data_IF_307633973663
#
_entry.id   IF_307633973663
#
_cell.length_a   1.000
_cell.length_b   1.000
_cell.length_c   1.000
_cell.angle_alpha   90.00
_cell.angle_beta   90.00
_cell.angle_gamma   90.00
#
_symmetry.space_group_name_H-M   'P 1'
#
loop_
_entity.id
_entity.type
_entity.pdbx_description
1 polymer ?
#
# COMPACT_ATOMS: atom_id res chain seq x y z
N UNK A 1 25.40 -1.08 6.69
CA UNK A 1 26.08 -0.01 5.50
C UNK A 1 25.43 1.79 5.78
N UNK A 2 24.23 1.42 7.16
CA UNK A 2 23.54 2.80 7.56
C UNK A 2 23.68 2.93 9.19
N UNK A 3 23.33 4.76 9.34
CA UNK A 3 23.08 4.71 10.47
C UNK A 3 21.84 5.91 10.26
N UNK A 4 20.63 5.41 11.22
CA UNK A 4 19.24 5.46 10.97
C UNK A 4 19.20 6.71 12.97
N UNK A 5 18.75 7.54 12.48
CA UNK A 5 18.12 8.16 13.11
C UNK A 5 16.40 8.15 13.33
N UNK A 6 15.51 7.70 13.72
CA UNK A 6 14.30 7.62 13.71
C UNK A 6 13.47 6.87 13.40
N UNK A 7 12.42 5.96 13.22
CA UNK A 7 11.85 5.10 13.34
C UNK A 7 10.63 4.69 12.20
N UNK A 8 10.96 3.45 11.69
CA UNK A 8 10.19 2.71 10.69
C UNK A 8 8.77 2.80 10.97
N UNK A 9 7.78 3.46 10.50
CA UNK A 9 6.23 2.86 11.02
C UNK A 9 5.60 2.22 9.76
N UNK A 10 5.78 1.57 8.58
CA UNK A 10 5.50 0.83 7.88
C UNK A 10 5.87 -0.46 7.98
N UNK A 11 6.88 -0.84 8.70
CA UNK A 11 7.57 -1.73 9.15
C UNK A 11 7.23 -3.32 8.77
N UNK A 12 6.13 -3.38 9.42
CA UNK A 12 5.49 -5.10 9.35
C UNK A 12 5.29 -4.74 7.75
N UNK A 13 4.73 -3.77 7.35
CA UNK A 13 4.46 -4.19 5.48
C UNK A 13 5.20 -4.44 4.92
N UNK A 14 6.38 -3.88 4.73
CA UNK A 14 7.62 -3.68 4.42
C UNK A 14 8.05 -5.23 4.18
N UNK A 15 8.14 -6.20 5.63
CA UNK A 15 8.79 -6.82 5.80
C UNK A 15 8.09 -8.19 5.15
N UNK A 16 6.76 -7.86 5.19
CA UNK A 16 5.83 -9.07 4.67
C UNK A 16 5.62 -8.86 2.73
N UNK A 17 5.90 -7.68 2.26
CA UNK A 17 6.10 -7.35 1.09
C UNK A 17 7.59 -7.87 0.55
N UNK A 18 8.49 -7.50 1.43
CA UNK A 18 10.01 -8.17 0.17
C UNK A 18 9.77 -9.46 0.81
N UNK A 19 9.31 -10.14 1.73
CA UNK A 19 9.34 -11.78 2.14
C UNK A 19 8.64 -12.25 0.98
N UNK A 20 7.14 -12.12 0.58
CA UNK A 20 6.79 -12.43 -0.52
C UNK A 20 7.58 -12.16 -2.29
N UNK A 21 7.86 -11.34 -2.31
CA UNK A 21 9.15 -11.16 -3.58
C UNK A 21 9.93 -11.82 -3.76
N UNK A 22 10.52 -12.32 -2.78
CA UNK A 22 12.03 -13.16 -2.59
C UNK A 22 11.66 -14.84 -3.18
N UNK A 23 10.64 -14.88 -3.61
CA UNK A 23 10.27 -16.49 -4.47
C UNK A 23 10.11 -15.78 -5.75
N UNK A 24 10.38 -14.64 -6.52
CA UNK A 24 10.34 -14.07 -7.32
C UNK A 24 11.31 -14.02 -8.11
N UNK A 25 12.80 -13.44 -7.29
CA UNK A 25 13.86 -13.18 -7.11
C UNK A 25 14.38 -13.81 -8.45
N UNK A 26 15.01 -12.97 -9.54
CA UNK A 26 15.69 -13.67 -10.67
C UNK A 26 17.24 -14.06 -10.08
N UNK A 27 17.85 -15.23 -9.71
CA UNK A 27 18.97 -15.58 -10.02
C UNK A 27 20.02 -15.13 -10.79
N UNK A 28 20.04 -14.20 -11.52
CA UNK A 28 21.18 -13.98 -12.02
C UNK A 28 22.19 -13.14 -11.23
N UNK A 29 21.54 -11.93 -10.80
CA UNK A 29 22.23 -11.14 -9.74
C UNK A 29 23.22 -11.94 -8.98
N UNK A 30 22.67 -12.89 -8.52
CA UNK A 30 23.21 -13.73 -6.98
C UNK A 30 23.74 -15.26 -7.46
N UNK A 31 23.31 -15.70 -8.78
CA UNK A 31 23.38 -16.97 -9.29
C UNK A 31 22.88 -17.79 -7.78
N UNK A 32 23.67 -19.28 -8.11
CA UNK A 32 23.47 -20.20 -6.66
C UNK A 32 23.58 -19.42 -5.63
N UNK A 33 24.26 -18.48 -5.30
CA UNK A 33 24.56 -17.51 -3.69
C UNK A 33 22.96 -17.22 -3.40
N UNK A 34 21.90 -16.78 -4.20
CA UNK A 34 20.71 -16.31 -3.90
C UNK A 34 19.99 -17.13 -2.56
N UNK A 35 20.16 -18.31 -2.67
CA UNK A 35 19.10 -19.29 -1.38
C UNK A 35 20.31 -18.86 -0.06
N UNK A 36 21.77 -18.65 -0.15
CA UNK A 36 22.03 -18.50 0.93
C UNK A 36 22.02 -16.65 1.42
N UNK A 37 21.21 -15.59 0.50
CA UNK A 37 20.86 -14.76 0.76
C UNK A 37 19.62 -14.76 1.67
N UNK A 38 19.22 -15.78 1.59
CA UNK A 38 17.39 -15.50 1.98
C UNK A 38 17.29 -16.54 3.75
N UNK A 39 16.26 -15.46 4.13
CA UNK A 39 15.49 -14.63 4.24
C UNK A 39 16.56 -13.05 4.52
N UNK A 40 16.29 -12.60 2.92
CA UNK A 40 16.79 -11.15 2.68
C UNK A 40 16.71 -10.36 4.54
N UNK A 41 15.52 -10.02 5.01
CA UNK A 41 15.06 -9.11 6.16
C UNK A 41 15.51 -10.16 7.08
N UNK A 42 16.65 -10.31 8.38
CA UNK A 42 16.35 -10.74 9.84
C UNK A 42 15.48 -10.29 10.51
N UNK A 43 14.76 -11.13 10.94
CA UNK A 43 13.18 -11.03 11.68
C UNK A 43 14.13 -10.66 12.95
N UNK A 44 14.75 -10.79 13.72
CA UNK A 44 15.19 -10.55 14.78
C UNK A 44 15.98 -8.90 14.70
N UNK A 45 16.26 -8.43 14.22
CA UNK A 45 16.58 -6.74 13.90
C UNK A 45 15.73 -5.82 14.48
N UNK A 46 16.66 -4.61 14.50
CA UNK A 46 15.84 -3.44 14.76
C UNK A 46 14.91 -3.01 13.45
N UNK A 47 14.14 -1.96 13.48
CA UNK A 47 13.56 -1.56 11.79
C UNK A 47 15.06 -1.04 11.22
N UNK A 48 15.58 -0.43 12.03
CA UNK A 48 17.17 0.18 11.28
C UNK A 48 18.00 -0.77 10.27
N UNK A 49 18.12 -2.07 11.13
CA UNK A 49 18.47 -2.95 10.60
C UNK A 49 17.75 -4.03 9.40
N UNK A 50 16.81 -3.93 9.43
CA UNK A 50 15.65 -4.37 8.62
C UNK A 50 15.66 -3.57 7.15
N UNK A 51 15.97 -2.28 7.29
CA UNK A 51 16.01 -1.02 6.04
C UNK A 51 17.40 -1.66 5.57
N UNK A 52 18.45 -1.56 6.75
CA UNK A 52 20.30 -1.81 6.04
C UNK A 52 20.29 -2.63 5.17
N UNK A 53 19.44 -4.00 5.62
CA UNK A 53 19.45 -5.26 4.90
C UNK A 53 18.48 -4.97 3.50
N UNK A 54 17.51 -4.94 3.65
CA UNK A 54 17.34 -4.51 2.44
C UNK A 54 18.17 -3.34 1.11
N UNK A 55 18.50 -2.30 1.89
CA UNK A 55 19.49 -1.36 0.94
C UNK A 55 20.70 -2.19 0.50
N UNK A 56 21.29 -2.64 1.66
CA UNK A 56 22.16 -4.00 0.71
C UNK A 56 22.05 -4.61 -0.08
N UNK A 57 20.87 -5.55 -0.02
CA UNK A 57 20.63 -6.16 -1.10
C UNK A 57 19.93 -5.45 -2.33
N UNK A 58 19.28 -3.97 -2.14
CA UNK A 58 18.93 -3.44 -3.66
C UNK A 58 20.69 -2.64 -4.27
N UNK A 59 21.63 -2.00 -3.21
CA UNK A 59 22.97 -2.41 -3.71
C UNK A 59 24.13 -3.25 -4.11
N UNK A 60 23.65 -4.73 -3.99
CA UNK A 60 24.31 -5.51 -3.94
C UNK A 60 23.43 -6.28 -5.76
N UNK A 61 22.07 -5.99 -5.82
CA UNK A 61 21.47 -6.24 -6.89
C UNK A 61 21.88 -5.72 -8.18
N UNK A 62 23.04 -4.84 -7.65
CA UNK A 62 23.73 -3.83 -8.68
C UNK A 62 23.03 -2.23 -9.23
N UNK A 63 22.27 -1.90 -7.91
CA UNK A 63 21.89 -0.67 -8.16
C UNK A 63 22.73 0.09 -7.57
N UNK A 64 22.64 1.78 -7.55
CA UNK A 64 23.93 2.68 -7.20
C UNK A 64 23.11 2.78 -5.64
N UNK A 65 23.63 3.09 -4.68
CA UNK A 65 23.77 3.56 -3.49
C UNK A 65 22.22 4.71 -3.57
N UNK A 66 22.34 6.04 -4.31
CA UNK A 66 21.27 7.13 -4.63
C UNK A 66 19.76 6.13 -5.36
N UNK A 67 20.08 5.68 -6.04
CA UNK A 67 18.71 4.86 -6.53
C UNK A 67 18.14 4.23 -5.62
N UNK A 68 19.20 3.36 -4.75
CA UNK A 68 18.30 2.20 -4.14
C UNK A 68 17.51 3.13 -3.18
N UNK A 69 18.03 4.22 -2.59
CA UNK A 69 17.28 5.04 -1.83
C UNK A 69 16.55 5.63 -2.51
N UNK A 70 16.18 6.39 -3.67
CA UNK A 70 15.25 6.84 -3.80
C UNK A 70 14.37 5.75 -4.39
N UNK A 71 14.33 4.98 -4.40
CA UNK A 71 13.33 3.75 -4.38
C UNK A 71 12.67 3.56 -2.73
N UNK A 72 13.93 3.55 -1.90
CA UNK A 72 13.13 2.99 -0.70
C UNK A 72 12.72 4.21 0.19
N UNK A 73 13.20 5.42 0.15
CA UNK A 73 12.52 6.52 0.78
C UNK A 73 12.41 7.90 -1.02
N UNK A 74 11.22 7.18 -1.14
CA UNK A 74 10.57 8.29 -2.56
C UNK A 74 10.53 9.70 -2.16
N UNK A 75 10.57 11.05 -2.93
CA UNK A 75 10.13 12.09 -2.47
C UNK A 75 8.44 12.33 -2.78
N UNK A 76 8.05 13.27 -2.13
CA UNK A 76 6.41 13.18 -2.45
C UNK A 76 6.00 13.84 -3.72
N UNK A 77 5.87 12.69 -4.76
CA UNK A 77 5.71 12.53 -6.24
C UNK A 77 4.20 12.84 -7.24
N UNK A 78 3.40 12.29 -6.52
CA UNK A 78 2.19 12.36 -6.84
C UNK A 78 1.45 13.93 -7.33
N UNK A 79 1.36 14.54 -6.31
CA UNK A 79 1.08 15.65 -6.26
C UNK A 79 1.79 17.28 -6.52
N UNK A 80 2.98 16.75 -6.38
CA UNK A 80 4.27 17.55 -6.57
C UNK A 80 3.73 18.40 -8.09
N UNK A 81 3.24 19.36 -8.06
CA UNK A 81 2.89 20.15 -9.77
C UNK A 81 4.16 20.68 -10.30
N UNK A 82 5.43 21.27 -9.55
CA UNK A 82 6.48 21.44 -9.93
C UNK A 82 7.69 20.51 -10.08
N UNK A 83 7.23 19.07 -10.04
CA UNK A 83 8.43 17.82 -10.29
C UNK A 83 8.36 18.37 -11.99
N UNK A 84 10.11 17.84 -12.10
CA UNK A 84 10.40 17.61 -13.97
C UNK A 84 9.81 16.29 -14.03
N UNK A 85 9.25 16.03 -15.49
CA UNK A 85 8.70 15.31 -15.55
C UNK A 85 9.19 13.45 -15.45
N UNK A 86 10.71 13.54 -16.47
CA UNK A 86 11.56 12.34 -15.43
C UNK A 86 11.82 12.17 -14.23
N UNK A 87 11.55 12.64 -13.66
CA UNK A 87 11.91 12.51 -12.14
C UNK A 87 10.31 11.96 -11.49
N UNK A 88 9.10 12.72 -11.44
CA UNK A 88 8.02 12.38 -11.68
C UNK A 88 7.63 10.83 -12.42
N UNK A 89 8.39 10.65 -13.66
CA UNK A 89 8.11 9.21 -14.37
C UNK A 89 9.32 8.16 -13.44
N UNK A 90 10.01 8.48 -13.10
CA UNK A 90 10.69 7.84 -12.05
C UNK A 90 10.21 7.09 -11.01
N UNK A 91 9.16 8.27 -10.17
CA UNK A 91 9.14 7.84 -9.52
C UNK A 91 7.53 6.77 -9.28
N UNK A 92 6.45 7.39 -10.48
CA UNK A 92 5.30 6.35 -10.60
C UNK A 92 6.31 4.67 -11.27
N UNK A 93 7.10 4.91 -11.70
CA UNK A 93 7.90 3.57 -12.45
C UNK A 93 7.69 2.53 -11.36
N UNK A 94 8.91 3.12 -9.83
CA UNK A 94 9.22 2.45 -9.08
C UNK A 94 8.57 2.26 -7.97
N UNK A 95 7.28 2.89 -7.93
CA UNK A 95 5.57 2.54 -6.89
C UNK A 95 5.29 1.24 -7.41
N UNK A 96 5.49 1.22 -8.37
CA UNK A 96 4.62 -0.58 -9.02
C UNK A 96 5.67 -1.56 -8.50
N UNK A 97 6.83 -1.40 -7.79
CA UNK A 97 7.79 -2.18 -7.20
C UNK A 97 8.01 -2.13 -6.31
N UNK A 98 7.94 -1.53 -5.36
CA UNK A 98 8.37 -1.23 -3.90
C UNK A 98 7.49 -0.34 -3.28
N UNK A 99 7.13 -0.09 -2.09
CA UNK A 99 6.27 0.27 -1.37
C UNK A 99 7.16 0.97 -0.59
N UNK A 100 6.94 2.68 -0.07
CA UNK A 100 8.07 3.26 0.85
C UNK A 100 8.17 3.34 2.38
N UNK A 101 9.75 2.56 2.47
CA UNK A 101 10.21 2.98 4.15
C UNK A 101 9.49 3.98 4.76
N UNK A 102 8.40 4.41 5.16
CA UNK A 102 7.92 5.87 5.64
C UNK A 102 8.14 5.71 7.16
N UNK A 103 8.32 6.85 7.91
CA UNK A 103 8.61 6.86 9.55
C UNK A 103 9.66 8.37 9.10
N UNK A 104 9.77 8.71 10.70
CA UNK A 104 10.48 9.85 10.79
C UNK A 104 11.71 9.19 10.94
N UNK A 105 12.77 10.08 9.88
CA UNK A 105 14.13 9.04 9.52
C UNK A 105 14.98 10.08 9.09
N UNK A 106 16.00 10.25 9.84
CA UNK A 106 17.47 11.04 8.79
C UNK A 106 18.16 9.72 9.34
N UNK A 107 18.86 9.44 7.92
CA UNK A 107 20.07 8.29 7.61
C UNK A 107 21.02 9.14 6.76
N UNK A 108 22.10 8.48 7.42
CA UNK A 108 23.36 8.29 7.07
C UNK A 108 24.00 7.11 6.55
N UNK A 109 24.66 6.99 4.69
CA UNK A 109 24.50 5.95 4.49
C UNK A 109 26.28 6.24 4.11
N UNK A 110 27.06 4.59 3.71
CA UNK A 110 27.68 4.78 2.97
C UNK A 110 28.09 3.51 2.41
N UNK A 111 28.69 3.58 0.80
CA UNK A 111 29.28 1.92 0.16
C UNK A 111 30.30 1.67 0.57
N UNK A 112 31.27 2.59 0.98
CA UNK A 112 32.86 2.61 0.93
C UNK A 112 33.28 3.73 0.08
N UNK A 113 32.63 4.16 -1.12
CA UNK A 113 33.18 4.82 -2.35
C UNK A 113 32.41 6.90 -1.25
N UNK A 114 31.14 6.54 -1.55
CA UNK A 114 30.19 7.45 -1.42
C UNK A 114 29.58 7.39 -0.06
N UNK A 115 29.17 8.70 0.38
CA UNK A 115 28.81 8.98 1.80
C UNK A 115 27.23 9.76 1.33
N UNK A 116 26.23 9.07 1.97
CA UNK A 116 25.09 9.64 1.06
C UNK A 116 24.13 10.56 2.71
N UNK A 117 23.55 10.95 2.74
CA UNK A 117 22.83 11.32 4.00
C UNK A 117 21.16 11.67 3.51
N UNK A 118 19.92 11.12 3.64
CA UNK A 118 18.54 11.43 3.37
C UNK A 118 17.60 12.10 4.85
N UNK A 119 16.74 12.69 4.49
CA UNK A 119 15.56 12.66 5.50
C UNK A 119 14.56 11.64 5.01
N UNK A 120 13.81 11.68 5.56
CA UNK A 120 12.15 10.91 4.91
C UNK A 120 11.54 12.22 4.60
N UNK A 121 10.11 11.83 4.00
CA UNK A 121 9.31 12.73 3.18
C UNK A 121 9.07 13.89 3.51
N UNK A 122 9.02 13.79 5.03
CA UNK A 122 8.59 14.93 5.64
C UNK A 122 9.18 15.52 6.20
N UNK A 123 10.81 15.13 6.47
CA UNK A 123 11.75 15.45 7.35
C UNK A 123 11.55 16.01 8.12
N UNK A 124 10.97 14.94 9.35
CA UNK A 124 10.65 14.95 10.69
C UNK A 124 11.92 14.84 12.03
N UNK A 125 12.92 14.29 11.04
CA UNK A 125 14.38 14.70 11.67
C UNK A 125 15.18 15.82 11.60
N UNK A 126 15.97 15.97 12.73
CA UNK A 126 16.96 17.26 12.35
C UNK A 126 18.15 16.80 11.59
N UNK A 127 18.60 17.81 10.22
CA UNK A 127 20.38 17.25 10.25
C UNK A 127 20.95 18.56 9.31
N UNK A 128 22.15 18.32 10.02
CA UNK A 128 22.44 19.64 9.74
C UNK A 128 23.96 19.47 9.19
N UNK A 129 24.38 20.02 8.09
CA UNK A 129 26.25 19.96 7.92
C UNK A 129 26.99 21.44 7.77
N UNK A 130 27.73 20.90 8.23
CA UNK A 130 29.55 22.25 7.69
C UNK A 130 30.08 21.81 6.66
N UNK A 131 30.76 22.58 6.18
CA UNK A 131 31.41 22.27 5.07
C UNK A 131 33.03 23.35 5.14
N UNK A 132 34.37 22.79 5.60
CA UNK A 132 35.33 23.60 6.60
C UNK A 132 35.98 24.24 5.05
N UNK A 133 37.05 25.29 5.34
CA UNK A 133 38.00 25.73 3.89
C UNK A 133 39.10 24.05 4.39
N UNK A 134 39.41 23.32 5.03
CA UNK A 134 40.41 22.33 4.75
C UNK A 134 39.61 20.78 4.65
N UNK A 135 38.62 20.88 3.81
CA UNK A 135 37.45 20.26 2.89
C UNK A 135 36.68 19.29 3.58
N UNK A 136 37.33 19.31 4.91
CA UNK A 136 36.31 18.47 5.73
C UNK A 136 34.50 18.93 5.75
N UNK A 137 33.36 17.53 5.43
CA UNK A 137 32.36 17.79 5.65
C UNK A 137 32.13 17.07 6.81
N UNK A 138 31.03 17.69 7.71
CA UNK A 138 30.64 17.47 9.37
C UNK A 138 28.74 17.23 9.04
N UNK A 139 28.60 16.16 9.32
CA UNK A 139 26.95 15.98 9.36
C UNK A 139 26.49 15.24 10.55
N UNK A 140 25.60 16.15 11.51
CA UNK A 140 24.83 16.07 12.86
C UNK A 140 23.64 16.27 12.82
N UNK A 141 22.96 15.57 13.43
CA UNK A 141 21.52 16.01 14.27
C UNK A 141 21.44 17.27 14.60
N UNK A 142 22.56 18.05 15.38
CA UNK A 142 22.05 19.26 15.66
C UNK A 142 23.64 20.15 15.40
N UNK A 143 24.18 21.41 15.63
CA UNK A 143 24.52 22.32 15.45
C UNK A 143 25.41 22.69 16.66
N UNK A 144 26.85 22.57 16.56
CA UNK A 144 27.87 22.76 17.48
C UNK A 144 28.43 21.71 18.31
N UNK A 145 28.32 20.47 17.66
CA UNK A 145 28.71 18.73 18.26
C UNK A 145 30.50 18.95 18.47
N UNK A 146 30.94 20.02 17.74
CA UNK A 146 32.27 19.05 17.35
C UNK A 146 32.88 20.83 18.04
N UNK A 147 33.45 21.30 19.02
CA UNK A 147 33.60 22.19 19.60
C UNK A 147 34.91 22.96 19.29
N UNK A 148 35.67 22.08 18.55
CA UNK A 148 37.08 22.19 18.04
C UNK A 148 36.99 22.99 16.35
N UNK A 149 36.04 23.22 16.17
CA UNK A 149 35.81 23.31 14.72
C UNK A 149 35.59 24.78 14.88
N UNK A 150 36.54 26.27 14.70
CA UNK A 150 36.40 27.19 14.55
C UNK A 150 35.29 27.66 13.70
N UNK A 151 34.77 28.81 13.89
CA UNK A 151 33.44 29.24 12.79
C UNK A 151 34.45 29.74 11.61
N UNK A 152 35.55 30.78 11.55
CA UNK A 152 36.73 31.31 10.71
C UNK A 152 36.74 29.84 9.62
N UNK A 153 36.84 28.72 9.89
CA UNK A 153 37.33 27.52 8.98
C UNK A 153 36.01 27.37 8.26
N UNK A 154 35.21 27.87 8.64
CA UNK A 154 33.52 27.25 7.83
C UNK A 154 33.18 28.05 6.62
N UNK A 155 33.02 27.42 5.64
CA UNK A 155 32.63 27.81 4.20
C UNK A 155 31.32 27.90 4.27
N UNK A 156 30.52 26.62 4.29
CA UNK A 156 29.32 26.42 4.13
C UNK A 156 28.10 25.79 5.54
N UNK A 157 27.26 26.75 5.69
CA UNK A 157 26.26 25.73 6.87
C UNK A 157 25.27 25.32 5.72
N UNK A 158 24.48 24.17 5.86
CA UNK A 158 23.33 23.76 5.75
C UNK A 158 22.62 23.08 6.47
N UNK A 159 21.53 22.52 6.12
CA UNK A 159 20.26 21.23 6.30
C UNK A 159 20.14 20.36 5.28
N UNK A 160 19.49 19.44 5.81
CA UNK A 160 18.73 18.55 4.60
C UNK A 160 17.49 18.87 5.27
N UNK A 161 16.93 18.63 3.51
CA UNK A 161 16.09 19.28 3.15
C UNK A 161 15.11 18.05 3.00
N UNK A 162 13.70 18.30 3.61
CA UNK A 162 12.80 16.72 2.92
C UNK A 162 12.47 16.46 1.33
N UNK A 163 12.99 15.59 1.12
CA UNK A 163 13.38 15.00 -0.18
C UNK A 163 14.74 15.25 -1.12
N UNK A 164 15.28 15.60 -0.25
CA UNK A 164 16.71 16.26 -1.03
C UNK A 164 17.87 15.43 -0.78
N UNK A 165 18.69 14.55 -1.16
CA UNK A 165 19.60 13.60 -0.88
C UNK A 165 21.32 14.80 -1.18
N UNK A 166 22.01 14.37 0.35
CA UNK A 166 23.47 14.83 0.43
C UNK A 166 24.22 13.95 0.13
N UNK A 167 24.71 13.97 -1.20
CA UNK A 167 26.32 12.93 -1.46
C UNK A 167 27.29 13.36 -1.24
N UNK A 168 28.49 13.07 -1.06
CA UNK A 168 29.76 13.06 -1.03
C UNK A 168 30.29 11.86 -1.55
N UNK A 169 31.10 12.16 -3.07
CA UNK A 169 31.59 11.37 -3.71
C UNK A 169 33.12 11.52 -3.19
N UNK A 170 34.08 10.42 -3.05
CA UNK A 170 35.33 10.15 -2.30
C UNK A 170 36.10 9.95 -3.83
N UNK A 171 35.60 9.57 -4.80
CA UNK A 171 36.34 9.15 -6.42
C UNK A 171 36.15 10.99 -6.86
N UNK A 172 35.07 11.26 -6.67
CA UNK A 172 34.91 12.38 -7.76
C UNK A 172 35.57 13.77 -7.19
N UNK A 173 36.07 13.60 -5.63
CA UNK A 173 36.35 14.23 -4.61
C UNK A 173 35.70 15.82 -4.20
N UNK A 174 34.24 15.36 -4.29
CA UNK A 174 33.33 16.94 -4.34
C UNK A 174 31.88 16.07 -3.93
N UNK A 175 31.41 17.29 -3.08
CA UNK A 175 29.83 16.99 -3.11
C UNK A 175 28.76 17.46 -4.18
N UNK A 176 28.39 15.97 -4.56
CA UNK A 176 27.09 15.95 -5.46
C UNK A 176 26.02 16.61 -5.28
N UNK A 177 25.47 17.67 -6.59
CA UNK A 177 23.97 18.54 -6.28
C UNK A 177 23.09 17.33 -6.43
N UNK A 178 22.04 17.15 -5.64
CA UNK A 178 20.79 16.75 -5.86
C UNK A 178 20.13 16.67 -6.57
N UNK A 179 20.32 17.85 -7.60
CA UNK A 179 19.87 17.97 -9.19
C UNK A 179 20.47 16.91 -10.17
N UNK A 180 21.43 17.00 -10.00
CA UNK A 180 22.16 16.26 -10.99
C UNK A 180 22.26 15.13 -10.60
N UNK A 181 22.05 14.42 -9.03
CA UNK A 181 22.65 13.14 -9.04
C UNK A 181 21.45 12.48 -9.78
N UNK A 182 20.16 12.97 -8.91
CA UNK A 182 18.55 12.15 -9.38
C UNK A 182 18.27 12.75 -10.77
N UNK A 183 18.99 13.18 -11.49
CA UNK A 183 18.63 13.21 -13.21
C UNK A 183 19.59 12.16 -13.54
N UNK A 184 20.58 11.94 -13.34
CA UNK A 184 21.44 10.85 -13.50
C UNK A 184 20.62 9.61 -13.42
N UNK A 185 20.14 9.38 -11.95
CA UNK A 185 19.23 8.00 -11.36
C UNK A 185 18.27 8.09 -12.11
N UNK A 186 17.62 9.01 -12.48
CA UNK A 186 16.10 9.24 -13.29
C UNK A 186 16.18 8.89 -15.07
N UNK A 187 17.57 8.91 -15.21
CA UNK A 187 17.28 8.84 -16.78
C UNK A 187 18.42 7.05 -16.74
N UNK A 188 18.44 6.68 -16.23
CA UNK A 188 19.45 5.03 -16.29
C UNK A 188 18.51 3.94 -17.18
N UNK A 189 17.10 4.71 -16.83
CA UNK A 189 16.02 3.90 -18.37
C UNK A 189 15.16 4.61 -18.91
N UNK A 190 14.39 4.36 -19.86
CA UNK A 190 13.45 5.38 -20.21
C UNK A 190 12.30 4.78 -19.68
N UNK A 191 11.71 5.06 -18.30
CA UNK A 191 10.72 4.88 -17.31
C UNK A 191 9.50 5.46 -18.05
N UNK A 192 8.92 6.82 -18.81
CA UNK A 192 8.55 7.28 -18.89
C UNK A 192 7.84 6.68 -20.13
N UNK A 193 8.52 6.01 -21.40
CA UNK A 193 8.14 5.00 -22.25
C UNK A 193 7.40 3.35 -21.67
N UNK A 194 8.20 3.08 -20.78
CA UNK A 194 7.65 1.72 -19.95
C UNK A 194 6.16 2.31 -18.97
N UNK A 195 6.04 3.00 -18.86
CA UNK A 195 5.01 3.83 -18.30
C UNK A 195 4.01 3.81 -19.07
N UNK A 196 3.80 4.77 -19.97
CA UNK A 196 3.26 5.21 -21.39
C UNK A 196 2.64 3.38 -22.04
N UNK A 197 3.79 2.44 -22.39
CA UNK A 197 3.09 1.76 -23.05
C UNK A 197 2.19 0.25 -22.11
N UNK A 198 2.75 0.49 -20.92
CA UNK A 198 2.10 -0.41 -20.12
C UNK A 198 1.48 0.25 -18.83
N UNK A 199 1.52 0.99 -18.44
CA UNK A 199 0.45 1.29 -17.26
C UNK A 199 -0.81 2.25 -17.86
N UNK A 200 -1.93 1.59 -17.47
CA UNK A 200 -2.93 1.41 -17.99
C UNK A 200 -3.93 2.37 -16.66
N UNK A 201 -4.47 3.70 -16.92
CA UNK A 201 -5.76 4.66 -16.48
C UNK A 201 -6.60 3.48 -16.54
N UNK A 202 -7.29 3.42 -15.30
CA UNK A 202 -8.44 3.19 -14.94
C UNK A 202 -9.15 3.48 -15.57
N UNK A 203 -9.64 5.01 -16.01
CA UNK A 203 -10.36 5.84 -16.24
C UNK A 203 -10.37 5.30 -17.81
N UNK A 204 -9.70 5.18 -18.27
CA UNK A 204 -9.53 4.54 -19.99
C UNK A 204 -10.01 3.35 -19.86
N UNK A 205 -10.43 2.19 -18.83
CA UNK A 205 -10.95 1.44 -19.22
C UNK A 205 -12.09 0.80 -20.66
N UNK A 206 -12.36 0.60 -21.36
CA UNK A 206 -13.57 0.33 -21.51
C UNK A 206 -14.70 0.06 -20.72
N UNK A 207 -15.89 0.80 -21.00
CA UNK A 207 -17.47 0.83 -20.48
C UNK A 207 -17.52 -0.64 -20.62
N UNK A 208 -18.15 -1.11 -19.27
CA UNK A 208 -18.32 -2.84 -18.93
C UNK A 208 -19.81 -3.03 -19.90
N UNK A 209 -19.91 -4.07 -20.71
CA UNK A 209 -20.52 -4.51 -21.56
C UNK A 209 -22.22 -5.01 -20.38
N UNK A 210 -22.14 -5.64 -19.59
CA UNK A 210 -23.02 -6.03 -18.40
C UNK A 210 -22.99 -4.44 -17.24
N UNK A 211 -24.00 -3.98 -17.29
CA UNK A 211 -24.14 -3.65 -15.74
C UNK A 211 -24.89 -4.35 -14.99
N UNK A 212 -24.77 -4.75 -13.82
CA UNK A 212 -25.75 -4.93 -12.55
C UNK A 212 -26.94 -3.64 -12.26
N UNK A 213 -28.19 -3.80 -12.31
CA UNK A 213 -28.65 -3.63 -11.65
C UNK A 213 -29.02 -3.60 -10.33
N UNK A 214 -29.36 -2.61 -9.68
CA UNK A 214 -29.65 -2.59 -8.17
C UNK A 214 -31.22 -3.78 -7.71
N UNK A 215 -31.24 -4.30 -6.62
CA UNK A 215 -32.21 -5.14 -6.83
C UNK A 215 -32.64 -4.79 -5.03
N UNK A 216 -33.90 -3.48 -5.40
CA UNK A 216 -33.97 -3.13 -3.63
C UNK A 216 -35.38 -4.23 -3.16
N UNK A 217 -35.70 -5.39 -3.88
CA UNK A 217 -36.63 -6.21 -3.52
C UNK A 217 -36.42 -7.12 -2.52
N UNK A 218 -35.04 -6.86 -2.21
CA UNK A 218 -34.40 -7.90 -1.35
C UNK A 218 -33.26 -7.38 -0.38
N UNK A 219 -33.33 -6.01 -0.52
CA UNK A 219 -32.08 -5.58 0.48
C UNK A 219 -32.00 -5.63 1.81
N UNK A 220 -33.48 -5.66 2.26
CA UNK A 220 -33.29 -5.10 3.83
C UNK A 220 -32.91 -6.79 4.12
N UNK A 221 -33.14 -7.43 3.30
CA UNK A 221 -32.91 -8.85 3.84
C UNK A 221 -31.07 -9.48 3.41
N UNK A 222 -30.84 -8.86 2.32
CA UNK A 222 -29.36 -8.64 2.45
C UNK A 222 -28.95 -8.12 3.49
N UNK A 223 -28.97 -6.78 4.12
CA UNK A 223 -28.57 -5.83 5.18
C UNK A 223 -28.54 -7.01 6.57
N UNK A 224 -29.77 -6.99 6.52
CA UNK A 224 -29.93 -8.27 7.37
C UNK A 224 -28.84 -9.29 7.99
N UNK A 225 -28.60 -10.00 7.08
CA UNK A 225 -27.42 -11.22 6.40
C UNK A 225 -25.92 -10.57 6.92
N UNK A 226 -25.98 -9.18 6.46
CA UNK A 226 -24.56 -9.06 7.00
C UNK A 226 -24.60 -7.61 8.17
N UNK A 227 -25.80 -7.52 8.88
CA UNK A 227 -25.39 -6.99 10.43
C UNK A 227 -25.66 -5.61 10.12
N UNK A 228 -26.49 -5.50 9.17
CA UNK A 228 -26.50 -3.84 9.11
C UNK A 228 -28.14 -3.22 10.22
N UNK A 229 -27.58 -2.38 10.94
CA UNK A 229 -28.50 -1.85 11.86
C UNK A 229 -29.49 -0.74 11.16
N UNK A 230 -30.39 -0.36 12.03
CA UNK A 230 -31.51 1.26 11.48
C UNK A 230 -30.05 2.07 12.02
N UNK A 231 -29.25 1.97 12.98
CA UNK A 231 -28.48 2.73 13.47
C UNK A 231 -27.06 3.30 12.70
N UNK A 232 -27.04 2.14 11.57
CA UNK A 232 -26.16 2.10 10.69
C UNK A 232 -26.14 3.05 9.51
N UNK A 233 -27.53 3.09 9.11
CA UNK A 233 -28.45 3.74 8.43
C UNK A 233 -28.36 4.88 8.69
N UNK A 234 -28.92 5.20 9.72
CA UNK A 234 -29.14 6.50 10.16
C UNK A 234 -28.47 7.75 10.69
N UNK A 235 -27.42 7.26 11.13
CA UNK A 235 -26.40 7.87 12.09
C UNK A 235 -24.76 7.58 11.45
N UNK A 236 -24.95 6.54 10.16
CA UNK A 236 -23.46 6.51 9.37
C UNK A 236 -23.76 6.87 7.73
N UNK A 237 -24.26 5.64 7.31
CA UNK A 237 -24.46 5.76 5.88
C UNK A 237 -25.04 6.98 5.51
N UNK A 238 -26.45 7.47 5.88
CA UNK A 238 -27.51 8.38 5.28
C UNK A 238 -26.63 9.69 5.20
N UNK A 239 -26.09 10.16 6.71
CA UNK A 239 -24.93 11.36 6.87
C UNK A 239 -23.97 11.41 6.15
N UNK A 240 -22.88 10.03 6.03
CA UNK A 240 -21.90 10.44 4.92
C UNK A 240 -22.15 10.57 3.65
N UNK A 241 -23.41 9.80 3.11
CA UNK A 241 -23.49 10.19 1.57
C UNK A 241 -24.06 11.32 1.62
N UNK A 242 -24.73 12.16 2.32
CA UNK A 242 -25.17 13.44 2.32
C UNK A 242 -24.41 14.79 2.55
N UNK A 243 -23.31 14.27 3.27
CA UNK A 243 -22.26 15.69 3.74
C UNK A 243 -20.68 15.18 3.29
N UNK A 244 -20.32 14.32 2.51
CA UNK A 244 -18.90 13.35 1.88
C UNK A 244 -18.38 13.35 2.99
N UNK A 245 -18.47 13.73 4.51
CA UNK A 245 -17.46 13.37 5.33
C UNK A 245 -17.83 12.03 6.26
N UNK A 246 -17.07 11.36 6.61
CA UNK A 246 -17.26 10.62 8.24
C UNK A 246 -18.63 11.60 9.12
N UNK A 247 -19.60 10.81 9.39
CA UNK A 247 -20.42 11.53 11.07
C UNK A 247 -19.63 12.04 12.15
N UNK A 248 -19.22 12.79 12.78
CA UNK A 248 -19.09 13.11 14.13
C UNK A 248 -19.96 12.56 15.53
N UNK A 249 -19.57 11.52 16.39
CA UNK A 249 -20.18 11.72 17.36
C UNK A 249 -18.98 12.46 18.35
N UNK A 250 -19.56 11.92 19.66
CA UNK A 250 -19.56 12.41 20.76
C UNK A 250 -19.76 11.46 21.73
N UNK A 251 -18.89 11.69 23.25
CA UNK A 251 -18.75 10.91 24.27
C UNK A 251 -17.94 9.64 24.10
N UNK A 252 -17.36 8.80 25.44
CA UNK A 252 -16.76 7.61 25.31
C UNK A 252 -17.81 6.35 24.72
N UNK A 253 -17.14 5.40 24.49
CA UNK A 253 -17.16 3.97 24.01
C UNK A 253 -17.84 3.26 25.09
N UNK A 254 -19.00 2.95 25.49
CA UNK A 254 -19.52 2.33 26.80
C UNK A 254 -20.01 1.01 26.32
N UNK A 255 -19.91 0.40 25.33
CA UNK A 255 -20.94 -0.83 25.12
C UNK A 255 -19.70 -1.69 25.42
N UNK A 256 -19.91 -3.57 25.32
CA UNK A 256 -18.71 -4.09 26.12
C UNK A 256 -17.65 -4.55 24.75
N UNK A 257 -16.98 -4.46 25.14
CA UNK A 257 -16.26 -5.67 24.21
C UNK A 257 -16.20 -6.09 23.53
N UNK A 258 -16.24 -6.52 21.91
CA UNK A 258 -16.68 -7.43 21.27
C UNK A 258 -17.06 -8.99 21.69
N UNK A 259 -16.03 -9.23 22.51
CA UNK A 259 -16.22 -11.04 23.04
C UNK A 259 -16.74 -10.96 24.15
N UNK A 260 -17.23 -9.95 24.48
CA UNK A 260 -18.41 -9.87 25.98
C UNK A 260 -19.20 -9.64 25.17
N UNK A 261 -20.12 -8.84 24.06
CA UNK A 261 -20.93 -8.39 23.67
C UNK A 261 -22.21 -9.77 23.83
N UNK A 262 -23.29 -9.73 24.06
CA UNK A 262 -24.97 -10.74 23.96
C UNK A 262 -24.88 -10.00 23.02
N UNK A 263 -24.52 -9.06 21.79
CA UNK A 263 -24.89 -9.51 20.50
C UNK A 263 -23.80 -10.01 19.55
N UNK A 264 -24.64 -10.45 18.33
CA UNK A 264 -23.70 -10.67 17.02
C UNK A 264 -22.49 -9.37 17.10
N UNK A 265 -21.20 -9.51 16.89
CA UNK A 265 -20.21 -8.94 16.52
C UNK A 265 -19.81 -9.17 15.06
N UNK A 266 -19.65 -8.11 14.34
CA UNK A 266 -18.82 -8.38 13.35
C UNK A 266 -17.22 -8.51 13.67
N UNK A 267 -16.63 -9.44 12.78
CA UNK A 267 -14.75 -9.23 12.75
C UNK A 267 -14.10 -8.27 13.10
N UNK A 268 -14.33 -6.60 12.40
CA UNK A 268 -14.10 -5.50 12.30
C UNK A 268 -13.75 -5.20 13.58
N UNK A 269 -14.46 -5.25 14.43
CA UNK A 269 -15.27 -4.75 16.02
C UNK A 269 -13.54 -5.76 16.98
N UNK A 270 -13.38 -7.24 16.44
CA UNK A 270 -12.17 -7.39 17.28
C UNK A 270 -10.95 -6.99 17.08
N UNK A 271 -10.49 -5.75 16.33
CA UNK A 271 -9.51 -5.27 15.96
C UNK A 271 -9.74 -3.45 16.07
N UNK A 272 -8.41 -3.29 16.67
CA UNK A 272 -8.28 -2.11 17.24
C UNK A 272 -7.08 -1.42 15.91
N UNK A 273 -7.26 0.02 16.01
CA UNK A 273 -6.25 0.63 14.80
C UNK A 273 -5.19 0.91 15.98
N UNK A 274 -4.32 1.08 15.54
CA UNK A 274 -2.79 1.63 16.47
C UNK A 274 -3.03 2.61 16.00
N UNK A 275 -2.10 3.46 16.77
CA UNK A 275 -1.99 4.93 17.06
C UNK A 275 -0.78 5.29 17.08
N UNK A 276 0.58 6.00 16.69
CA UNK A 276 1.85 6.36 16.78
C UNK A 276 1.53 7.25 18.10
N UNK A 277 2.35 7.15 19.30
CA UNK A 277 2.47 7.70 20.31
C UNK A 277 3.97 7.63 20.94
N UNK A 278 4.53 9.33 21.57
CA UNK A 278 5.69 9.60 21.56
C UNK A 278 6.72 9.12 20.36
N UNK A 279 6.86 7.78 20.16
CA UNK A 279 8.06 7.30 19.09
C UNK A 279 8.00 7.71 17.75
N UNK A 280 7.13 8.08 16.78
CA UNK A 280 6.54 8.96 15.60
C UNK A 280 5.41 9.46 15.81
N UNK A 281 5.81 11.03 15.37
CA UNK A 281 4.23 11.62 15.44
C UNK A 281 3.48 11.24 14.49
N UNK A 282 1.82 11.38 14.38
CA UNK A 282 0.97 11.49 13.45
C UNK A 282 1.03 12.34 12.61
N UNK A 283 0.97 12.50 11.26
CA UNK A 283 0.52 13.37 9.92
C UNK A 283 -0.98 13.82 10.10
N UNK A 284 -0.50 15.40 10.07
CA UNK A 284 -2.54 15.97 9.70
C UNK A 284 -2.65 15.43 8.00
N UNK A 285 -3.61 14.49 7.61
CA UNK A 285 -4.23 14.29 6.48
C UNK A 285 -4.65 15.64 5.80
N UNK A 286 -5.13 16.60 6.02
CA UNK A 286 -5.53 17.61 5.83
C UNK A 286 -4.93 18.70 5.65
N UNK A 287 -3.93 19.07 6.55
CA UNK A 287 -2.57 20.32 6.03
C UNK A 287 -1.56 19.47 5.15
N UNK A 288 -1.30 18.20 5.19
CA UNK A 288 -0.08 17.95 4.84
C UNK A 288 -0.49 16.93 3.66
N UNK A 289 -1.63 17.30 2.72
CA UNK A 289 -2.38 16.67 2.25
C UNK A 289 -1.05 15.60 0.80
N UNK A 290 -0.32 16.93 0.56
CA UNK A 290 0.92 16.49 -0.71
C UNK A 290 1.84 15.51 -0.56
N UNK A 291 2.15 14.92 0.93
CA UNK A 291 2.75 13.81 1.36
C UNK A 291 1.73 12.45 1.62
N UNK A 292 0.29 12.74 1.37
CA UNK A 292 -0.65 11.29 1.44
C UNK A 292 -1.06 11.07 0.10
N UNK A 293 -1.35 9.50 -0.53
CA UNK A 293 -1.67 9.18 -1.58
C UNK A 293 -2.42 8.09 -1.03
N UNK A 294 -3.37 7.83 -1.74
CA UNK A 294 -4.71 6.39 -1.67
C UNK A 294 -4.60 5.72 -2.94
N UNK A 295 -3.71 6.22 -4.66
CA UNK A 295 -3.40 5.29 -5.50
C UNK A 295 -3.32 3.65 -5.13
N UNK A 296 -4.13 2.78 -5.87
CA UNK A 296 -3.72 0.98 -5.68
C UNK A 296 -3.33 0.81 -7.35
N UNK A 297 -2.04 0.20 -7.35
CA UNK A 297 -2.01 -0.19 -8.49
C UNK A 297 -2.56 -2.39 -8.65
N UNK A 298 -3.70 -2.42 -9.90
CA UNK A 298 -3.83 -3.68 -9.96
C UNK A 298 -2.98 -4.68 -11.25
N UNK A 299 -2.57 -5.31 -10.88
CA UNK A 299 -1.69 -6.47 -12.13
C UNK A 299 -0.59 -7.44 -10.90
N UNK A 300 0.39 -7.79 -11.93
CA UNK A 300 1.25 -8.70 -11.75
C UNK A 300 2.46 -7.74 -11.38
N UNK A 301 3.32 -7.82 -10.00
CA UNK A 301 4.52 -7.17 -9.36
C UNK A 301 5.97 -8.27 -10.30
N UNK A 302 6.65 -6.91 -10.91
CA UNK A 302 8.09 -7.40 -11.62
C UNK A 302 8.83 -8.27 -10.70
N UNK A 303 9.71 -8.74 -11.26
CA UNK A 303 11.30 -8.94 -10.30
C UNK A 303 11.77 -7.49 -9.77
N UNK A 304 12.40 -7.64 -8.15
CA UNK A 304 12.86 -6.03 -7.94
C UNK A 304 14.21 -6.20 -8.23
N UNK A 305 14.95 -7.25 -8.89
CA UNK A 305 16.19 -7.26 -8.83
C UNK A 305 16.64 -6.62 -10.30
N UNK A 306 15.91 -7.19 -11.21
CA UNK A 306 15.66 -6.92 -12.60
C UNK A 306 14.09 -6.39 -13.14
N UNK A 307 14.19 -5.01 -13.07
CA UNK A 307 12.88 -4.18 -13.38
C UNK A 307 13.12 -4.26 -14.51
N UNK A 308 11.45 -4.11 -15.42
CA UNK A 308 12.06 -4.26 -17.19
C UNK A 308 10.47 -3.07 -16.90
N UNK A 309 10.27 -3.25 -18.57
CA UNK A 309 8.92 -2.51 -18.73
C UNK A 309 7.50 -3.10 -18.82
N UNK A 310 7.95 -4.50 -18.35
CA UNK A 310 6.52 -5.19 -17.81
C UNK A 310 6.32 -5.21 -16.27
N UNK A 311 7.46 -4.62 -15.68
CA UNK A 311 7.45 -4.24 -14.02
C UNK A 311 6.39 -3.10 -13.75
N UNK A 312 5.61 -2.22 -14.95
CA UNK A 312 4.98 -1.50 -14.34
C UNK A 312 3.19 -1.75 -15.34
N UNK A 313 3.48 -2.81 -15.92
CA UNK A 313 2.06 -3.70 -16.56
C UNK A 313 1.25 -3.66 -15.26
N UNK A 314 0.45 -2.40 -15.20
CA UNK A 314 -0.52 -2.29 -13.91
C UNK A 314 -1.36 -1.66 -14.75
N UNK A 315 -2.79 -1.41 -13.71
CA UNK A 315 -4.08 -0.54 -13.48
C UNK A 315 -3.72 0.08 -12.90
N UNK A 316 -3.75 1.59 -12.96
CA UNK A 316 -3.53 2.69 -11.79
C UNK A 316 -5.00 2.65 -11.60
N UNK A 317 -5.54 2.85 -10.26
CA UNK A 317 -6.81 3.62 -9.41
C UNK A 317 -6.23 5.00 -8.64
N UNK A 318 -6.98 5.61 -8.87
CA UNK A 318 -7.25 6.78 -8.40
C UNK A 318 -7.05 6.52 -6.13
N UNK A 319 -8.19 5.63 -5.99
CA UNK A 319 -8.55 5.28 -4.99
C UNK A 319 -8.90 3.90 -4.86
N UNK A 320 -8.45 3.31 -3.81
CA UNK A 320 -9.12 1.62 -3.54
C UNK A 320 -10.11 1.31 -3.37
N UNK A 321 -11.21 2.13 -3.36
CA UNK A 321 -12.92 2.43 -3.01
C UNK A 321 -13.10 2.55 -4.44
N UNK A 322 -13.44 1.19 -5.01
CA UNK A 322 -14.52 1.38 -6.28
C UNK A 322 -16.11 0.92 -6.37
N UNK A 323 -16.94 1.21 -7.64
CA UNK A 323 -17.84 1.28 -7.78
C UNK A 323 -18.38 -0.14 -8.48
N UNK A 324 -19.38 -0.45 -8.76
CA UNK A 324 -20.19 -1.74 -9.60
C UNK A 324 -19.35 -1.69 -11.10
N UNK A 325 -19.43 -0.60 -11.37
CA UNK A 325 -19.36 -0.86 -13.37
C UNK A 325 -17.74 -1.05 -13.18
N UNK A 326 -16.72 -0.47 -12.36
CA UNK A 326 -15.10 -0.62 -12.18
C UNK A 326 -15.32 -2.29 -12.17
N UNK A 327 -15.63 -3.12 -11.23
CA UNK A 327 -15.19 -4.44 -11.10
C UNK A 327 -16.16 -5.01 -12.22
N UNK A 328 -17.15 -4.49 -12.73
CA UNK A 328 -17.50 -5.29 -14.63
C UNK A 328 -16.94 -5.03 -15.19
N UNK A 329 -16.04 -3.85 -15.52
CA UNK A 329 -14.98 -4.04 -16.25
C UNK A 329 -13.58 -4.47 -16.25
N UNK A 330 -13.80 -5.01 -14.98
CA UNK A 330 -12.24 -5.35 -14.50
C UNK A 330 -12.76 -7.52 -14.70
N UNK A 331 -13.28 -7.52 -14.83
CA UNK A 331 -14.09 -8.75 -14.65
C UNK A 331 -14.57 -9.46 -16.33
N UNK A 332 -14.42 -8.27 -17.18
CA UNK A 332 -14.47 -7.94 -18.45
C UNK A 332 -13.78 -7.76 -19.57
N UNK A 333 -12.21 -7.26 -18.40
CA UNK A 333 -11.35 -7.12 -18.97
C UNK A 333 -10.32 -7.65 -20.20
N UNK A 334 -10.24 -6.72 -21.73
CA UNK A 334 -9.84 -7.75 -22.61
C UNK A 334 -8.52 -6.65 -22.85
N UNK A 335 -7.75 -6.74 -21.86
CA UNK A 335 -5.87 -6.17 -21.88
C UNK A 335 -5.21 -7.27 -22.10
N UNK A 336 -4.06 -7.24 -22.42
CA UNK A 336 -3.09 -8.59 -22.80
C UNK A 336 -2.54 -8.37 -21.78
N UNK A 337 -2.20 -9.60 -21.41
CA UNK A 337 -1.49 -9.60 -20.24
C UNK A 337 -2.17 -9.62 -18.83
N UNK A 338 -3.92 -9.45 -18.56
CA UNK A 338 -4.64 -9.10 -17.31
C UNK A 338 -5.70 -10.18 -17.72
N UNK A 339 -6.15 -11.26 -16.70
CA UNK A 339 -6.80 -12.19 -16.67
C UNK A 339 -7.37 -12.21 -15.20
N UNK A 340 -8.95 -12.25 -14.89
CA UNK A 340 -9.47 -11.88 -14.01
C UNK A 340 -10.15 -12.98 -13.91
N UNK A 341 -10.50 -14.02 -12.61
CA UNK A 341 -11.40 -14.39 -12.13
C UNK A 341 -12.23 -14.02 -10.86
N UNK A 342 -13.55 -14.40 -10.81
CA UNK A 342 -14.56 -14.70 -9.50
C UNK A 342 -14.43 -15.71 -8.55
N UNK A 343 -13.98 -15.57 -7.37
CA UNK A 343 -13.69 -16.74 -6.37
C UNK A 343 -14.96 -16.39 -5.22
N UNK A 344 -15.84 -17.52 -5.28
CA UNK A 344 -17.00 -16.61 -4.81
C UNK A 344 -16.80 -17.07 -2.90
N UNK A 345 -17.30 -16.27 -2.27
CA UNK A 345 -16.59 -16.08 -0.61
C UNK A 345 -17.98 -16.47 0.28
N UNK A 346 -18.75 -17.34 0.08
CA UNK A 346 -19.81 -17.94 0.50
C UNK A 346 -20.12 -19.57 0.26
N UNK A 347 -20.51 -20.27 1.41
CA UNK A 347 -20.40 -21.61 2.20
C UNK A 347 -21.70 -21.87 2.38
N UNK A 348 -22.55 -23.16 2.05
CA UNK A 348 -23.35 -23.76 2.96
C UNK A 348 -23.10 -24.18 4.15
N UNK A 349 -23.87 -23.89 4.73
CA UNK A 349 -23.51 -23.82 6.55
C UNK A 349 -24.32 -25.17 6.80
N UNK A 350 -23.72 -25.94 7.21
CA UNK A 350 -24.25 -27.30 8.28
C UNK A 350 -25.55 -27.42 9.36
N UNK A 351 -25.90 -27.87 9.87
CA UNK A 351 -26.80 -27.50 10.94
C UNK A 351 -25.86 -27.66 12.40
N UNK A 352 -24.80 -28.54 12.44
CA UNK A 352 -23.76 -27.85 13.75
C UNK A 352 -23.39 -26.85 13.19
N UNK A 353 -23.44 -25.82 13.93
CA UNK A 353 -22.19 -24.28 14.34
C UNK A 353 -20.85 -24.80 15.14
N UNK A 354 -19.84 -25.37 14.79
CA UNK A 354 -18.67 -25.66 15.25
C UNK A 354 -17.43 -25.20 14.84
N UNK A 355 -17.70 -24.58 13.31
CA UNK A 355 -16.98 -24.14 12.30
C UNK A 355 -15.89 -25.02 11.08
N UNK A 356 -16.50 -26.22 11.14
CA UNK A 356 -16.23 -27.03 10.32
C UNK A 356 -16.43 -26.51 9.00
N UNK A 357 -17.40 -26.09 8.77
CA UNK A 357 -17.84 -25.68 7.19
C UNK A 357 -17.13 -24.22 6.63
N UNK A 358 -16.83 -23.15 7.83
CA UNK A 358 -16.23 -22.48 7.09
C UNK A 358 -14.66 -22.74 7.04
N UNK A 359 -13.74 -23.26 7.88
CA UNK A 359 -12.65 -24.10 7.86
C UNK A 359 -12.49 -24.42 6.13
N UNK A 360 -13.89 -25.38 6.23
CA UNK A 360 -13.77 -26.56 4.58
C UNK A 360 -13.48 -25.03 3.54
N UNK A 361 -14.45 -23.88 3.79
CA UNK A 361 -14.58 -23.03 2.91
C UNK A 361 -13.58 -22.27 2.34
N UNK A 362 -12.91 -21.96 3.45
CA UNK A 362 -11.57 -21.12 3.34
C UNK A 362 -10.73 -21.90 2.64
N UNK A 363 -10.19 -23.53 3.22
CA UNK A 363 -9.76 -24.01 2.51
C UNK A 363 -9.44 -24.62 0.69
N UNK A 364 -11.22 -24.55 0.20
CA UNK A 364 -11.78 -24.38 -0.50
C UNK A 364 -11.27 -22.99 -1.65
N UNK A 365 -11.48 -21.81 -1.04
CA UNK A 365 -10.89 -20.52 -1.60
C UNK A 365 -9.50 -20.55 -2.04
N UNK A 366 -8.59 -21.13 -1.13
CA UNK A 366 -7.18 -21.11 -0.94
C UNK A 366 -6.91 -22.18 -2.26
N UNK A 367 -7.42 -23.48 -2.04
CA UNK A 367 -7.31 -23.84 -3.33
C UNK A 367 -7.78 -23.56 -4.83
N UNK A 368 -8.93 -23.02 -4.94
CA UNK A 368 -9.69 -22.10 -5.91
C UNK A 368 -8.42 -20.92 -6.15
N UNK A 369 -7.66 -20.30 -5.35
CA UNK A 369 -6.92 -19.13 -6.20
C UNK A 369 -5.32 -19.48 -6.75
N UNK A 370 -5.24 -20.66 -5.66
CA UNK A 370 -4.21 -21.38 -6.67
C UNK A 370 -4.61 -22.06 -7.83
N UNK A 371 -5.61 -22.92 -8.02
CA UNK A 371 -5.48 -23.38 -9.10
C UNK A 371 -6.01 -21.97 -10.59
N UNK A 372 -6.34 -21.15 -10.05
CA UNK A 372 -6.98 -19.69 -11.07
C UNK A 372 -5.19 -19.36 -11.41
N UNK A 373 -4.25 -19.26 -10.16
CA UNK A 373 -2.86 -18.59 -10.54
C UNK A 373 -2.13 -18.97 -11.30
N UNK A 374 -2.04 -20.62 -11.39
CA UNK A 374 -1.98 -22.04 -12.41
C UNK A 374 -2.00 -21.70 -13.45
N UNK A 375 -3.08 -21.21 -13.47
CA UNK A 375 -3.52 -21.06 -15.08
C UNK A 375 -4.03 -20.01 -15.93
N UNK A 376 -3.19 -18.88 -14.74
CA UNK A 376 -2.09 -17.34 -15.28
C UNK A 376 -3.67 -16.10 -14.95
N UNK A 377 -4.27 -16.50 -14.08
CA UNK A 377 -5.11 -15.82 -13.76
C UNK A 377 -4.28 -14.56 -12.75
N UNK A 378 -4.24 -13.54 -12.87
CA UNK A 378 -3.34 -12.50 -12.07
C UNK A 378 -4.38 -11.21 -11.36
N UNK A 379 -6.02 -11.49 -11.51
CA UNK A 379 -6.77 -10.51 -10.72
C UNK A 379 -7.53 -11.70 -10.46
N UNK A 380 -7.68 -11.50 -8.96
CA UNK A 380 -9.04 -12.40 -8.09
C UNK A 380 -9.89 -11.61 -7.58
N UNK A 381 -11.37 -11.99 -7.87
CA UNK A 381 -12.07 -11.18 -7.40
C UNK A 381 -12.92 -11.97 -6.80
N UNK A 382 -12.78 -11.76 -5.02
CA UNK A 382 -13.33 -12.58 -3.53
C UNK A 382 -14.78 -11.30 -4.05
N UNK A 383 -16.34 -12.39 -4.20
CA UNK A 383 -17.54 -11.61 -4.02
C UNK A 383 -18.65 -12.56 -2.99
N UNK A 384 -18.65 -12.05 -2.18
CA UNK A 384 -20.36 -12.22 -1.51
C UNK A 384 -21.45 -12.51 -1.90
N UNK A 385 -22.08 -11.71 -3.57
CA UNK A 385 -23.41 -11.21 -3.31
C UNK A 385 -23.72 -12.41 -3.85
N UNK A 386 -23.60 -14.24 -3.92
CA UNK A 386 -24.04 -15.03 -4.16
C UNK A 386 -24.82 -15.72 -2.65
N UNK A 387 -25.10 -14.82 -1.73
CA UNK A 387 -25.44 -14.49 -0.32
C UNK A 387 -27.15 -14.82 -0.56
N UNK A 388 -27.59 -16.17 0.20
CA UNK A 388 -28.74 -16.27 0.41
C UNK A 388 -29.51 -17.69 1.18
N UNK A 389 -30.78 -18.21 1.09
CA UNK A 389 -31.22 -18.76 2.23
C UNK A 389 -30.44 -20.14 1.99
N UNK A 390 -29.62 -20.93 1.15
CA UNK A 390 -28.66 -22.04 1.75
C UNK A 390 -27.16 -21.61 1.77
N UNK A 391 -27.03 -20.16 1.38
CA UNK A 391 -25.19 -19.85 1.09
C UNK A 391 -25.21 -18.42 2.29
N UNK A 392 -24.25 -18.76 3.14
CA UNK A 392 -23.94 -17.91 4.07
C UNK A 392 -22.55 -16.99 3.55
N UNK A 393 -22.38 -15.61 3.92
CA UNK A 393 -21.11 -15.01 3.12
C UNK A 393 -20.00 -15.83 4.30
N UNK A 394 -18.41 -15.85 3.82
CA UNK A 394 -17.04 -16.11 4.54
C UNK A 394 -17.13 -14.24 5.49
N UNK A 395 -16.99 -14.43 5.93
CA UNK A 395 -16.20 -13.19 6.74
C UNK A 395 -15.75 -12.42 5.78
N UNK A 396 -15.79 -10.82 5.12
CA UNK A 396 -15.33 -10.70 4.09
C UNK A 396 -13.64 -10.50 4.63
N UNK A 397 -13.61 -10.10 5.65
CA UNK A 397 -12.09 -9.38 6.60
C UNK A 397 -10.89 -10.88 6.60
N UNK A 398 -11.97 -12.34 7.11
CA UNK A 398 -11.49 -13.21 7.19
C UNK A 398 -11.39 -14.15 5.76
N UNK A 399 -11.97 -14.05 4.67
CA UNK A 399 -11.29 -14.21 3.04
C UNK A 399 -10.32 -13.18 2.48
N UNK A 400 -10.13 -12.20 3.02
CA UNK A 400 -8.98 -11.39 2.47
C UNK A 400 -7.59 -11.40 3.13
N UNK A 401 -8.02 -11.58 4.39
CA UNK A 401 -6.80 -12.08 5.40
C UNK A 401 -6.26 -12.99 4.86
N UNK A 402 -7.01 -13.90 5.06
CA UNK A 402 -6.58 -15.93 5.22
C UNK A 402 -5.78 -16.13 3.89
N UNK A 403 -6.91 -15.79 2.66
CA UNK A 403 -6.19 -15.60 1.33
C UNK A 403 -4.86 -15.04 1.02
N UNK A 404 -4.81 -13.58 1.65
CA UNK A 404 -3.36 -12.87 1.50
C UNK A 404 -2.07 -13.75 2.11
N UNK A 405 -2.67 -14.06 3.43
CA UNK A 405 -1.17 -14.79 4.40
C UNK A 405 -1.19 -16.38 3.48
N UNK A 406 -2.05 -16.70 3.04
CA UNK A 406 -2.00 -17.86 2.05
C UNK A 406 -0.34 -18.20 1.14
N UNK A 407 -0.82 -17.04 0.32
CA UNK A 407 -0.67 -16.50 -1.03
C UNK A 407 1.12 -15.98 -0.84
N UNK A 408 1.06 -15.55 0.66
CA UNK A 408 2.41 -14.76 0.89
C UNK A 408 3.42 -16.56 1.12
N UNK A 409 3.03 -17.31 1.82
CA UNK A 409 3.79 -18.77 2.06
C UNK A 409 3.86 -19.21 1.32
N UNK A 410 3.04 -19.44 -0.03
CA UNK A 410 2.59 -20.02 -1.53
C UNK A 410 4.22 -19.00 -2.10
N UNK A 411 4.48 -18.07 -1.94
CA UNK A 411 5.39 -17.20 -2.57
C UNK A 411 4.50 -16.30 -4.41
N UNK A 412 3.66 -16.60 -4.03
CA UNK A 412 2.37 -16.34 -5.12
C UNK A 412 1.19 -14.69 -4.86
N UNK A 413 1.67 -13.92 -3.57
CA UNK A 413 0.88 -13.28 -3.60
C UNK A 413 1.27 -12.09 -4.44
N UNK A 414 2.40 -11.66 -4.93
CA UNK A 414 3.08 -10.74 -6.10
C UNK A 414 2.67 -11.05 -7.39
N UNK A 415 2.07 -12.21 -7.73
CA UNK A 415 1.44 -12.74 -8.62
C UNK A 415 -0.12 -12.61 -9.60
N UNK A 416 -0.63 -12.01 -8.47
CA UNK A 416 -1.77 -11.50 -8.34
C UNK A 416 -1.97 -9.92 -7.65
N UNK A 417 -3.45 -9.51 -7.95
CA UNK A 417 -4.17 -8.34 -6.94
C UNK A 417 -5.82 -9.05 -6.52
N UNK A 418 -5.62 -8.77 -5.18
CA UNK A 418 -7.06 -9.07 -4.59
C UNK A 418 -8.00 -7.85 -4.42
N UNK A 419 -9.38 -7.75 -5.53
CA UNK A 419 -10.47 -7.26 -5.27
C UNK A 419 -11.33 -7.73 -4.37
N UNK A 420 -12.17 -6.93 -3.71
CA UNK A 420 -13.03 -7.60 -2.22
C UNK A 420 -14.12 -6.93 -3.01
N UNK A 421 -15.18 -7.82 -3.46
CA UNK A 421 -16.55 -7.33 -3.87
C UNK A 421 -17.70 -7.81 -2.50
N UNK A 422 -17.90 -6.64 -1.59
CA UNK A 422 -18.96 -7.44 -0.53
C UNK A 422 -20.00 -6.50 0.41
N UNK A 423 -21.05 -6.82 0.60
CA UNK A 423 -21.32 -6.33 1.30
C UNK A 423 -21.61 -6.36 2.26
N UNK A 424 -20.92 -6.47 3.40
CA UNK A 424 -20.11 -6.01 4.58
C UNK A 424 -19.39 -5.18 4.79
N UNK A 425 -18.48 -4.25 3.72
CA UNK A 425 -17.97 -3.04 4.49
C UNK A 425 -18.51 -1.68 4.47
N UNK A 426 -18.87 -1.07 5.41
CA UNK A 426 -19.49 0.43 5.52
C UNK A 426 -18.64 1.07 5.91
N UNK A 427 -18.32 1.02 7.24
CA UNK A 427 -17.52 2.23 7.58
C UNK A 427 -15.55 2.20 7.16
N UNK A 428 -15.16 3.48 7.41
CA UNK A 428 -13.53 3.52 7.81
C UNK A 428 -13.00 2.87 8.15
N UNK A 429 -13.18 2.04 9.16
CA UNK A 429 -12.27 1.24 10.07
C UNK A 429 -12.65 -0.48 8.98
N UNK A 430 -13.40 -0.38 8.80
CA UNK A 430 -13.38 -1.95 7.83
C UNK A 430 -12.99 -1.48 6.45
N UNK A 431 -12.81 -0.78 5.70
CA UNK A 431 -11.92 -0.78 4.72
C UNK A 431 -10.48 -0.88 4.85
N UNK A 432 -10.35 0.41 6.28
CA UNK A 432 -9.09 0.13 6.78
C UNK A 432 -7.90 -0.83 7.33
N UNK A 433 -9.11 -1.87 7.70
CA UNK A 433 -8.91 -3.24 7.52
C UNK A 433 -8.51 -4.31 6.44
N UNK A 434 -9.42 -4.28 5.74
CA UNK A 434 -9.54 -4.54 4.18
C UNK A 434 -8.27 -4.73 3.75
N UNK A 435 -8.04 -3.50 3.41
CA UNK A 435 -6.23 -2.39 2.86
C UNK A 435 -4.97 -3.47 3.67
N UNK A 436 -5.19 -2.87 4.96
CA UNK A 436 -4.08 -3.59 5.89
C UNK A 436 -3.35 -4.99 5.85
N UNK A 437 -4.69 -5.94 5.46
CA UNK A 437 -5.03 -7.14 5.66
C UNK A 437 -4.81 -7.78 4.07
N UNK A 438 -4.79 -7.19 2.75
CA UNK A 438 -4.08 -7.47 1.78
C UNK A 438 -5.05 -7.27 0.38
N UNK A 439 -6.13 -6.57 0.77
CA UNK A 439 -7.41 -6.12 -0.53
C UNK A 439 -6.58 -4.84 -1.38
N UNK A 440 -6.41 -4.99 -3.12
CA UNK A 440 -6.02 -4.18 -3.40
C UNK A 440 -6.89 -3.13 -3.79
N UNK A 441 -8.34 -3.59 -4.22
CA UNK A 441 -9.55 -2.75 -4.26
C UNK A 441 -10.72 -3.51 -3.15
N UNK A 442 -11.30 -2.31 -3.30
CA UNK A 442 -12.76 -3.15 -2.33
C UNK A 442 -13.88 -1.72 -3.06
N UNK A 443 -14.91 -2.91 -3.43
CA UNK A 443 -16.48 -2.57 -3.84
C UNK A 443 -17.27 -2.83 -2.98
N UNK A 444 -17.59 -1.70 -1.59
CA UNK A 444 -18.58 -2.07 -0.91
C UNK A 444 -20.13 -2.21 -1.44
N UNK A 445 -20.23 -3.04 -2.23
CA UNK A 445 -21.64 -2.89 -3.21
C UNK A 445 -23.05 -2.40 -2.38
N UNK A 446 -23.30 -3.22 -1.50
CA UNK A 446 -24.31 -3.04 -0.65
C UNK A 446 -24.52 -1.77 0.13
N UNK A 447 -22.99 -1.31 0.22
CA UNK A 447 -23.08 0.22 1.01
C UNK A 447 -24.00 1.16 -0.13
N UNK A 448 -23.61 0.94 -1.18
CA UNK A 448 -23.34 2.16 -2.11
C UNK A 448 -25.20 1.79 -2.74
N UNK A 449 -25.64 0.38 -2.80
CA UNK A 449 -27.22 -0.11 -3.23
C UNK A 449 -27.81 0.83 -1.67
N UNK A 450 -27.35 0.10 -0.55
CA UNK A 450 -28.37 1.70 0.37
C UNK A 450 -28.29 2.87 0.28
N UNK A 451 -27.56 3.08 -0.35
CA UNK A 451 -27.60 4.86 -0.21
C UNK A 451 -28.62 5.03 -1.50
N UNK A 452 -28.33 4.59 -2.92
CA UNK A 452 -29.38 4.40 -3.74
C UNK A 452 -30.70 3.78 -3.35
N UNK A 453 -30.69 3.34 -2.71
CA UNK A 453 -32.34 2.95 -2.15
C UNK A 453 -32.96 3.92 -0.64
N UNK A 454 -31.96 4.70 -0.10
CA UNK A 454 -32.83 5.52 0.55
C UNK A 454 -32.79 7.06 -0.33
N UNK A 455 -32.33 7.22 -1.31
CA UNK A 455 -32.39 8.02 -2.75
C UNK A 455 -33.77 7.80 -3.50
N UNK A 456 -34.21 6.39 -3.52
CA UNK A 456 -35.46 5.95 -4.43
C UNK A 456 -36.59 6.09 -3.27
N UNK A 457 -36.34 6.01 -1.85
CA UNK A 457 -37.30 6.41 -1.09
C UNK A 457 -37.50 7.68 -0.70
N UNK A 458 -36.59 8.70 -0.78
CA UNK A 458 -36.87 9.99 -0.64
C UNK A 458 -36.41 10.39 0.90
N UNK A 459 -35.55 9.78 1.03
CA UNK A 459 -34.51 9.51 3.05
C UNK A 459 -33.42 10.59 2.51
N UNK A 460 -33.20 10.45 0.86
CA UNK A 460 -31.83 11.60 0.72
C UNK A 460 -31.90 12.37 -0.63
N UNK A 461 -31.47 13.34 -0.40
CA UNK A 461 -31.83 14.32 -1.93
C UNK A 461 -30.73 14.39 -2.21
N UNK A 462 -30.06 13.63 -3.00
CA UNK A 462 -29.49 13.24 -4.12
C UNK A 462 -29.49 12.40 -4.96
N UNK A 463 -28.24 13.12 -6.09
CA UNK A 463 -28.23 11.98 -7.49
C UNK A 463 -27.86 10.98 -7.78
N UNK A 464 -28.42 9.76 -7.68
CA UNK A 464 -28.17 8.59 -8.02
C UNK A 464 -26.50 8.14 -8.20
N UNK A 465 -25.73 9.69 -9.25
CA UNK A 465 -24.96 8.95 -9.77
C UNK A 465 -23.44 9.72 -9.18
N UNK A 466 -23.97 10.41 -7.94
CA UNK A 466 -22.97 11.06 -7.26
C UNK A 466 -22.80 10.30 -5.74
#
# INVERSE_FOLDING_TARGET
YLCHNGEINTLRGNENWLHARQMQLAGEAFGDDLEKLLPIIREDGSDSQKFDNCLEFLILSGRSLAHSLMMMIPEPWERHQNMPEFKREFYEYHACLMEPWDGPASIAVSDGVQIGAVLDRNGLRPSRYYVTADDKVILASEVGVLPSIESSNIVKKGRLEPGRMFLVDMELGRIVDDTELKEEVAKTAPYGQWLRDNLFDAKNLPAPQNSRTDDFSTILTRQKAFGYTFEDMRFLIGPSADSGKQPLGSMGNDAPLAVLSDQTQSLYNYFKQLFAQVTNPPIDPIREELVTATVSFVGTEGDLTRPGPESCRMIKFESPLVDDPVVEQIREIELEGFCSTTLPIVFEPGIETDGKDLESALDELFAGADAAIEEGVNILILSDREVGSEKAAIPALLAVAGLHHHLIRQGTRTRVSLILQSGEPREVQHYALLLGYGADLINPYLALETVRHLIEQGDLDLEPTK
#
